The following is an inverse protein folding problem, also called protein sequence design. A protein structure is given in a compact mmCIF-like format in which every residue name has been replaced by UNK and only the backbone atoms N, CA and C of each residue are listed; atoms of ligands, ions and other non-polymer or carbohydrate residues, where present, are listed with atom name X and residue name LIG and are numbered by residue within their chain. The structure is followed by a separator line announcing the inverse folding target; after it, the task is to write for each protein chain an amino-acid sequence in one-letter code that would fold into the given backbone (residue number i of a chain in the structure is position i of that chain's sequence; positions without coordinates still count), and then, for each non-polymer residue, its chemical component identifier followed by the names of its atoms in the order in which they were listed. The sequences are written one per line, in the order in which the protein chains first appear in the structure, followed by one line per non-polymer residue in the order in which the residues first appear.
data_IF_198967265861
#
_entry.id   IF_198967265861
#
_cell.length_a   1.000
_cell.length_b   1.000
_cell.length_c   1.000
_cell.angle_alpha   90.00
_cell.angle_beta   90.00
_cell.angle_gamma   90.00
#
_symmetry.space_group_name_H-M   'P 1'
#
loop_
_entity.id
_entity.type
_entity.pdbx_description
1 polymer ?
#
# COMPACT_ATOMS: atom_id res chain seq x y z
N UNK A 1 -27.09 -1.14 -11.72
CA UNK A 1 -25.95 -0.99 -11.36
C UNK A 1 -25.82 0.33 -11.65
N UNK A 2 -26.28 1.72 -10.41
CA UNK A 2 -26.26 2.61 -10.93
C UNK A 2 -24.60 3.28 -11.59
N UNK A 3 -24.18 3.77 -12.73
CA UNK A 3 -22.68 4.16 -13.11
C UNK A 3 -22.77 5.50 -11.75
N UNK A 4 -22.42 5.83 -10.88
CA UNK A 4 -22.02 6.90 -10.75
C UNK A 4 -21.38 7.68 -11.42
N UNK A 5 -21.93 8.49 -11.81
CA UNK A 5 -21.89 9.66 -13.14
C UNK A 5 -20.75 10.75 -11.93
N UNK A 6 -19.88 10.37 -11.70
CA UNK A 6 -18.57 11.23 -11.06
C UNK A 6 -19.05 12.65 -11.63
N UNK A 7 -19.69 13.40 -10.75
CA UNK A 7 -19.99 14.79 -11.29
C UNK A 7 -18.58 15.56 -11.35
N UNK A 8 -17.67 15.66 -12.19
CA UNK A 8 -16.75 16.82 -12.46
C UNK A 8 -17.40 17.73 -12.81
N UNK A 9 -17.41 19.39 -12.53
CA UNK A 9 -17.33 20.15 -13.02
C UNK A 9 -17.12 20.30 -15.03
N UNK A 10 -17.89 20.62 -15.81
CA UNK A 10 -17.24 20.58 -17.22
C UNK A 10 -15.51 21.10 -17.23
N UNK A 11 -15.33 22.15 -16.26
CA UNK A 11 -13.88 22.57 -16.51
C UNK A 11 -13.11 21.88 -15.97
N UNK A 12 -12.98 20.71 -14.97
CA UNK A 12 -11.94 19.82 -14.59
C UNK A 12 -11.99 18.69 -15.92
N UNK A 13 -13.21 18.10 -16.46
CA UNK A 13 -13.02 17.12 -17.53
C UNK A 13 -12.05 17.77 -18.89
N UNK A 14 -12.54 18.70 -18.97
CA UNK A 14 -11.62 19.82 -20.10
C UNK A 14 -10.17 19.77 -19.46
N UNK A 15 -9.52 20.42 -18.39
CA UNK A 15 -8.71 20.26 -18.01
C UNK A 15 -7.31 19.02 -18.11
N UNK A 16 -7.95 17.74 -17.75
CA UNK A 16 -7.83 16.23 -17.80
C UNK A 16 -7.59 16.02 -19.29
N UNK A 17 -8.45 16.55 -20.16
CA UNK A 17 -8.26 16.15 -21.71
C UNK A 17 -7.21 16.58 -21.99
N UNK A 18 -6.94 18.01 -21.87
CA UNK A 18 -5.63 19.32 -22.04
C UNK A 18 -4.35 18.11 -21.27
N UNK A 19 -4.42 18.02 -20.62
CA UNK A 19 -3.55 17.42 -19.34
C UNK A 19 -3.17 15.96 -20.69
N UNK A 20 -3.92 14.97 -20.85
CA UNK A 20 -3.42 13.78 -21.51
C UNK A 20 -3.22 13.71 -22.90
N UNK A 21 -3.56 14.97 -23.66
CA UNK A 21 -3.06 15.38 -24.69
C UNK A 21 -1.52 15.97 -25.01
N UNK A 22 -0.76 16.22 -23.70
CA UNK A 22 -0.11 16.67 -23.76
C UNK A 22 1.08 16.25 -23.08
N UNK A 23 0.52 14.80 -22.55
CA UNK A 23 1.54 14.03 -22.06
C UNK A 23 3.00 13.28 -22.95
N UNK A 24 2.24 13.40 -24.43
CA UNK A 24 3.50 12.78 -25.37
C UNK A 24 4.49 13.58 -25.18
N UNK A 25 4.23 15.33 -24.97
CA UNK A 25 5.99 16.16 -25.10
C UNK A 25 6.56 15.52 -23.82
N UNK A 26 6.41 14.65 -22.91
CA UNK A 26 7.38 14.59 -21.88
C UNK A 26 8.42 13.41 -22.24
N UNK A 27 9.35 13.98 -22.45
CA UNK A 27 10.42 12.48 -22.94
C UNK A 27 10.68 11.65 -21.70
N UNK A 28 11.57 12.47 -20.67
CA UNK A 28 11.82 11.47 -19.77
C UNK A 28 10.57 10.54 -19.13
N UNK A 29 10.78 9.24 -19.05
CA UNK A 29 10.12 8.30 -18.21
C UNK A 29 9.32 8.59 -16.96
N UNK A 30 10.78 8.44 -16.22
CA UNK A 30 10.31 9.33 -14.77
C UNK A 30 9.18 10.72 -14.89
N UNK A 31 9.64 11.28 -15.59
CA UNK A 31 8.64 12.30 -15.04
C UNK A 31 7.53 12.28 -15.73
N UNK A 32 6.95 11.39 -16.65
CA UNK A 32 5.72 10.58 -17.19
C UNK A 32 5.07 9.50 -16.21
N UNK A 33 5.60 9.13 -15.48
CA UNK A 33 5.37 8.15 -14.22
C UNK A 33 5.08 9.54 -13.26
N UNK A 34 5.92 10.37 -12.73
CA UNK A 34 5.62 11.20 -11.81
C UNK A 34 4.25 11.74 -12.09
N UNK A 35 3.92 12.47 -13.33
CA UNK A 35 2.73 13.30 -13.95
C UNK A 35 1.33 12.12 -14.15
N UNK A 36 1.62 11.20 -14.27
CA UNK A 36 0.88 9.82 -14.26
C UNK A 36 0.31 9.95 -13.18
N UNK A 37 0.96 9.26 -11.57
CA UNK A 37 1.04 9.29 -10.02
C UNK A 37 0.16 10.53 -10.15
N UNK A 38 0.38 12.03 -10.09
CA UNK A 38 -0.60 13.19 -9.83
C UNK A 38 -1.62 13.18 -10.62
N UNK A 39 -2.12 12.72 -11.68
CA UNK A 39 -3.31 12.96 -12.27
C UNK A 39 -4.21 11.85 -11.80
N UNK A 40 -3.94 10.31 -11.73
CA UNK A 40 -4.56 9.56 -10.51
C UNK A 40 -4.72 9.93 -9.16
N UNK A 41 -3.77 10.43 -8.53
CA UNK A 41 -4.36 11.27 -7.26
C UNK A 41 -5.50 12.45 -7.22
N UNK A 42 -4.78 13.03 -8.47
CA UNK A 42 -6.01 14.24 -8.76
C UNK A 42 -7.32 13.95 -9.28
N UNK A 43 -7.39 12.42 -9.83
CA UNK A 43 -8.90 12.38 -10.50
C UNK A 43 -9.57 11.10 -9.23
N UNK A 44 -8.97 10.55 -8.38
CA UNK A 44 -9.19 9.50 -7.71
C UNK A 44 -10.03 10.03 -6.32
N UNK A 45 -10.73 9.86 -6.04
CA UNK A 45 -11.72 9.79 -4.72
C UNK A 45 -12.56 11.42 -4.73
N UNK A 46 -12.95 11.95 -3.86
CA UNK A 46 -14.23 13.50 -3.67
C UNK A 46 -13.28 14.51 -4.07
N UNK A 47 -13.83 15.04 -5.01
CA UNK A 47 -13.38 16.49 -5.83
C UNK A 47 -13.05 17.48 -4.34
N UNK A 48 -11.97 17.91 -4.56
CA UNK A 48 -11.77 19.39 -3.67
C UNK A 48 -10.76 20.76 -4.27
N UNK A 49 -11.27 21.70 -4.02
CA UNK A 49 -10.73 22.96 -4.89
C UNK A 49 -9.21 22.71 -4.88
N UNK A 50 -8.36 22.30 -3.99
CA UNK A 50 -7.35 21.98 -3.89
C UNK A 50 -6.74 21.10 -5.19
N UNK A 51 -7.47 19.89 -5.20
CA UNK A 51 -7.26 18.74 -6.51
C UNK A 51 -7.60 19.82 -7.99
N UNK A 52 -8.46 20.64 -8.18
CA UNK A 52 -8.96 21.25 -8.88
C UNK A 52 -7.73 22.35 -9.27
N UNK A 53 -7.17 23.07 -8.45
CA UNK A 53 -6.34 23.94 -8.27
C UNK A 53 -4.43 23.29 -8.87
N UNK A 54 -4.40 21.85 -8.23
CA UNK A 54 -3.09 21.16 -8.69
C UNK A 54 -3.46 20.79 -10.09
N UNK A 55 -4.60 20.69 -10.88
CA UNK A 55 -4.96 20.46 -12.24
C UNK A 55 -4.72 21.55 -13.02
N UNK A 56 -4.92 22.61 -12.68
CA UNK A 56 -4.81 23.75 -13.36
C UNK A 56 -3.16 23.99 -13.43
N UNK A 57 -2.64 23.90 -12.09
CA UNK A 57 -1.13 24.13 -12.00
C UNK A 57 -0.57 22.95 -13.17
N UNK A 58 -0.86 21.91 -13.34
CA UNK A 58 -0.04 20.43 -13.97
C UNK A 58 -0.67 21.19 -15.39
N UNK A 59 -1.84 21.39 -15.71
CA UNK A 59 -1.87 21.60 -16.99
C UNK A 59 -1.01 23.06 -17.68
N UNK A 60 -1.19 24.00 -16.66
CA UNK A 60 -0.22 25.18 -16.96
C UNK A 60 1.49 24.78 -17.15
N UNK A 61 1.59 23.72 -16.34
CA UNK A 61 3.09 23.55 -16.14
C UNK A 61 3.52 22.56 -17.64
N UNK A 62 3.02 21.89 -17.99
CA UNK A 62 2.43 20.80 -19.36
C UNK A 62 2.91 22.10 -20.73
N UNK A 63 2.26 22.81 -20.13
CA UNK A 63 1.98 24.17 -21.66
C UNK A 63 2.82 24.59 -21.72
N UNK A 64 3.40 25.18 -20.59
CA UNK A 64 4.46 25.98 -20.16
C UNK A 64 6.42 25.31 -20.37
N UNK A 65 6.21 23.80 -20.29
CA UNK A 65 7.19 23.52 -21.01
C UNK A 65 7.75 23.80 -22.03
N UNK A 66 8.97 24.89 -22.19
CA UNK A 66 9.90 25.27 -22.82
C UNK A 66 11.21 24.36 -22.76
N UNK A 67 11.07 23.13 -22.70
CA UNK A 67 12.03 21.95 -23.00
C UNK A 67 13.19 22.20 -21.52
N UNK A 68 12.68 23.13 -20.64
CA UNK A 68 13.10 22.66 -19.49
C UNK A 68 12.79 22.03 -18.11
N UNK A 69 11.92 20.71 -18.51
CA UNK A 69 11.36 19.68 -18.07
C UNK A 69 10.40 20.23 -16.74
N UNK A 70 9.55 19.64 -16.02
CA UNK A 70 8.19 20.05 -15.74
C UNK A 70 9.16 20.62 -14.13
N UNK A 71 8.26 21.29 -14.00
CA UNK A 71 8.63 22.16 -12.93
C UNK A 71 8.06 21.28 -11.27
N UNK A 72 8.90 21.69 -10.35
CA UNK A 72 8.56 21.15 -9.16
C UNK A 72 6.60 21.44 -8.52
N UNK A 73 5.94 20.66 -8.36
CA UNK A 73 5.88 19.58 -7.82
C UNK A 73 6.00 18.60 -8.40
N UNK A 74 5.54 18.79 -9.59
CA UNK A 74 5.44 17.40 -10.48
C UNK A 74 7.04 16.57 -10.72
N UNK A 75 8.28 16.88 -10.18
CA UNK A 75 9.30 16.04 -10.50
C UNK A 75 9.47 14.86 -9.81
N UNK A 76 8.63 14.95 -8.47
CA UNK A 76 8.60 14.12 -7.50
C UNK A 76 7.06 13.20 -7.70
N UNK A 77 6.61 11.96 -7.05
CA UNK A 77 5.55 11.17 -6.61
C UNK A 77 4.74 12.15 -5.17
N UNK A 78 3.25 12.24 -5.84
CA UNK A 78 2.49 12.90 -5.37
C UNK A 78 2.46 12.88 -3.23
N UNK A 79 3.13 13.39 -2.54
CA UNK A 79 3.01 13.33 -0.98
C UNK A 79 1.97 12.16 -0.87
N UNK A 80 2.24 11.47 0.48
CA UNK A 80 1.05 10.73 1.27
C UNK A 80 0.50 11.52 2.23
N UNK A 81 -0.97 11.81 2.17
CA UNK A 81 -1.86 12.25 2.78
C UNK A 81 -2.52 13.22 2.41
N UNK A 82 -3.57 13.95 2.97
CA UNK A 82 -3.85 15.86 2.63
C UNK A 82 -2.92 16.08 1.49
N UNK A 83 -4.19 16.62 0.40
CA UNK A 83 -2.98 17.30 -0.42
C UNK A 83 -2.83 19.00 -0.15
N UNK A 84 -2.11 19.88 0.59
CA UNK A 84 -1.60 21.08 1.31
C UNK A 84 -2.00 21.99 0.19
N UNK A 85 -2.71 22.79 0.57
CA UNK A 85 -3.39 24.34 -0.44
C UNK A 85 -1.96 24.78 -1.38
N UNK A 86 -1.50 24.67 -2.86
CA UNK A 86 -1.09 25.16 -3.68
C UNK A 86 -0.25 26.38 -3.26
N UNK A 87 -1.57 27.34 -2.73
CA UNK A 87 -0.85 28.87 -2.51
C UNK A 87 -0.49 28.47 -1.38
N UNK A 88 -0.22 27.89 -0.34
CA UNK A 88 0.49 27.88 0.97
C UNK A 88 1.96 27.56 0.83
N UNK A 89 2.20 27.03 -0.71
CA UNK A 89 3.57 26.41 -0.49
C UNK A 89 4.64 27.83 -1.18
N UNK A 90 4.21 28.49 -1.77
CA UNK A 90 5.11 29.49 -2.01
C UNK A 90 5.67 30.97 -1.01
N UNK A 91 5.20 29.94 0.24
CA UNK A 91 6.07 30.75 1.59
C UNK A 91 6.92 29.94 1.94
N UNK A 92 7.35 29.01 1.53
CA UNK A 92 8.14 27.93 2.76
C UNK A 92 9.52 27.45 1.68
N UNK A 93 9.92 28.37 0.57
CA UNK A 93 11.94 28.24 0.36
C UNK A 93 12.23 29.11 0.73
N UNK A 94 12.95 28.65 1.94
CA UNK A 94 14.56 28.94 2.31
C UNK A 94 14.51 29.23 3.45
N UNK A 95 15.28 27.89 4.28
CA UNK A 95 16.32 27.38 4.96
C UNK A 95 16.57 25.81 5.20
N UNK A 96 17.06 25.58 4.37
CA UNK A 96 17.97 24.17 4.44
C UNK A 96 19.22 24.56 3.49
N UNK A 97 20.30 25.53 4.51
CA UNK A 97 21.27 25.71 4.16
C UNK A 97 22.20 26.51 5.40
N UNK A 98 22.03 26.33 6.37
CA UNK A 98 22.99 26.97 7.39
C UNK A 98 23.51 26.21 8.25
N UNK A 99 24.89 24.69 8.82
CA UNK A 99 25.66 25.25 9.75
C UNK A 99 25.06 24.37 11.06
N UNK A 100 25.24 23.55 11.77
CA UNK A 100 26.13 23.22 12.63
C UNK A 100 26.37 24.51 13.81
N UNK A 101 26.35 23.59 14.61
CA UNK A 101 26.52 24.37 15.95
C UNK A 101 26.40 26.06 16.56
N UNK A 102 25.16 25.64 17.83
CA UNK A 102 25.13 27.20 18.67
C UNK A 102 23.85 27.20 19.11
N UNK A 103 23.95 27.43 20.87
CA UNK A 103 22.60 27.97 21.30
C UNK A 103 21.93 29.06 20.79
N UNK A 104 20.87 29.06 20.83
CA UNK A 104 19.97 30.03 21.86
C UNK A 104 18.63 29.69 22.03
N UNK A 105 18.67 29.61 23.19
CA UNK A 105 16.90 30.00 23.92
C UNK A 105 16.11 31.15 23.63
N UNK A 106 14.77 31.24 22.74
CA UNK A 106 14.41 32.28 23.52
C UNK A 106 12.97 31.99 23.52
N UNK A 107 12.66 32.38 25.03
CA UNK A 107 11.83 32.45 25.63
C UNK A 107 10.44 33.40 24.81
N UNK A 108 9.43 33.32 25.18
CA UNK A 108 8.04 33.28 24.67
C UNK A 108 7.67 34.20 26.24
N UNK A 109 7.82 35.27 26.47
CA UNK A 109 6.84 35.81 27.63
C UNK A 109 5.62 35.82 27.33
N UNK A 110 4.70 35.31 27.87
CA UNK A 110 3.30 35.46 27.72
C UNK A 110 3.07 36.06 29.86
N UNK A 111 2.74 37.63 29.85
CA UNK A 111 2.88 38.32 30.87
C UNK A 111 1.92 38.10 32.19
N UNK A 112 2.31 38.05 33.15
CA UNK A 112 1.08 37.72 34.14
C UNK A 112 1.73 38.67 35.28
N UNK A 113 0.74 39.71 36.12
CA UNK A 113 0.93 40.61 37.40
C UNK A 113 1.92 40.46 38.07
N UNK A 114 2.45 41.66 38.52
CA UNK A 114 2.96 41.49 40.12
C UNK A 114 2.38 42.03 40.82
N UNK A 115 2.65 41.39 42.07
CA UNK A 115 2.61 41.76 43.47
C UNK A 115 3.43 41.54 44.29
N UNK A 116 4.49 42.99 44.90
CA UNK A 116 5.13 42.40 46.29
C UNK A 116 5.21 41.82 47.06
N UNK A 117 5.76 40.73 47.91
CA UNK A 117 5.69 40.99 49.23
C UNK A 117 7.18 40.86 50.18
N UNK A 118 7.58 41.76 50.67
CA UNK A 118 8.99 41.37 50.73
C UNK A 118 9.15 40.27 52.41
N UNK A 119 10.00 40.08 52.19
CA UNK A 119 11.39 40.04 53.71
C UNK A 119 11.81 38.72 53.49
N UNK A 120 13.00 38.42 53.04
CA UNK A 120 13.62 38.00 54.01
C UNK A 120 13.74 36.69 54.98
N UNK A 121 14.08 35.12 54.67
CA UNK A 121 14.80 34.39 55.40
C UNK A 121 15.62 33.39 54.58
N UNK A 122 16.75 33.66 55.07
CA UNK A 122 17.95 31.84 54.48
C UNK A 122 17.78 31.51 53.61
N UNK A 123 18.37 31.38 52.48
CA UNK A 123 18.93 30.02 51.39
C UNK A 123 20.45 29.97 51.28
N UNK A 124 21.25 29.67 51.88
CA UNK A 124 22.46 29.21 51.64
C UNK A 124 22.54 27.98 51.58
N UNK A 125 21.22 26.78 50.56
CA UNK A 125 21.28 25.83 50.38
C UNK A 125 20.69 25.66 49.02
N UNK A 126 20.70 26.54 48.16
CA UNK A 126 20.64 26.69 46.57
C UNK A 126 21.15 26.22 45.67
N UNK A 127 22.61 26.34 45.93
CA UNK A 127 23.38 26.18 44.90
C UNK A 127 24.07 24.87 44.41
N UNK A 128 23.97 24.01 45.63
CA UNK A 128 23.83 22.67 45.73
C UNK A 128 23.01 21.81 45.15
N UNK A 129 21.67 22.40 45.10
CA UNK A 129 20.71 21.14 44.54
C UNK A 129 20.59 21.72 42.62
N UNK A 130 20.98 23.21 42.50
CA UNK A 130 21.11 23.28 41.67
C UNK A 130 21.87 22.67 40.40
N UNK A 131 23.69 22.45 41.05
CA UNK A 131 24.91 21.49 40.76
C UNK A 131 24.68 20.43 40.85
N UNK A 132 23.84 19.71 41.59
CA UNK A 132 23.51 18.35 41.64
C UNK A 132 22.46 17.86 40.59
N UNK A 133 21.15 18.95 40.71
CA UNK A 133 20.37 18.37 39.16
C UNK A 133 20.94 18.76 37.62
N UNK A 134 21.87 19.80 37.69
CA UNK A 134 22.75 20.33 36.36
C UNK A 134 23.74 18.78 36.41
N UNK A 135 24.52 17.99 37.39
CA UNK A 135 24.90 16.89 37.13
C UNK A 135 24.07 15.90 36.68
N UNK A 136 22.78 15.51 37.26
CA UNK A 136 21.82 14.12 37.15
C UNK A 136 21.72 14.42 35.48
N UNK A 137 21.33 15.94 34.98
CA UNK A 137 20.94 16.31 33.20
C UNK A 137 22.51 15.69 32.74
N UNK A 138 23.75 16.12 32.99
CA UNK A 138 24.42 15.91 32.34
C UNK A 138 24.84 13.90 32.10
N UNK A 139 24.33 13.20 32.97
CA UNK A 139 24.99 11.49 33.55
C UNK A 139 23.65 11.06 32.94
N UNK A 140 22.60 11.77 32.77
CA UNK A 140 21.18 11.15 32.07
C UNK A 140 21.17 10.94 30.64
N UNK A 141 21.58 9.58 29.83
CA UNK A 141 21.44 9.00 28.93
C UNK A 141 20.06 8.80 28.33
N UNK A 142 19.38 9.66 27.43
CA UNK A 142 18.08 9.44 26.78
C UNK A 142 17.74 8.37 26.03
N UNK A 143 18.87 7.45 25.78
CA UNK A 143 18.64 5.59 25.03
C UNK A 143 18.56 5.09 25.87
N UNK A 144 19.02 5.10 27.69
CA UNK A 144 19.15 3.79 28.31
C UNK A 144 18.13 4.34 29.36
N UNK A 145 17.78 5.40 30.15
CA UNK A 145 17.12 6.15 31.01
C UNK A 145 15.69 6.13 30.73
N UNK A 146 15.12 5.17 31.24
CA UNK A 146 13.64 5.23 31.52
C UNK A 146 12.76 6.92 31.68
N UNK A 147 11.77 7.50 31.20
CA UNK A 147 10.97 8.37 31.89
C UNK A 147 10.38 8.24 33.21
N UNK A 148 10.62 6.99 33.96
CA UNK A 148 9.92 6.70 35.13
C UNK A 148 11.21 7.28 36.17
N UNK A 149 12.31 6.32 35.58
CA UNK A 149 13.60 6.18 36.66
C UNK A 149 13.92 7.80 36.51
N UNK A 150 14.21 9.01 35.39
CA UNK A 150 14.60 10.30 35.41
C UNK A 150 13.66 11.23 36.20
N UNK A 151 12.12 10.69 36.00
CA UNK A 151 11.54 11.20 36.97
C UNK A 151 11.36 11.18 38.43
N UNK A 152 11.73 9.97 39.22
CA UNK A 152 12.70 9.47 40.25
C UNK A 152 13.29 9.93 40.62
N UNK A 153 14.47 9.92 39.88
CA UNK A 153 15.89 10.80 40.11
C UNK A 153 15.88 12.61 40.74
N UNK A 154 14.92 13.06 40.05
CA UNK A 154 14.20 14.79 40.17
C UNK A 154 13.88 14.80 41.28
N UNK A 155 13.00 14.07 41.86
CA UNK A 155 12.17 14.22 42.84
C UNK A 155 12.84 14.86 43.87
N UNK A 156 14.00 14.34 44.42
CA UNK A 156 14.77 15.10 45.48
C UNK A 156 15.66 16.23 45.14
N UNK A 157 15.91 16.91 43.75
CA UNK A 157 16.16 18.03 43.43
C UNK A 157 15.03 18.89 43.27
N UNK A 158 14.12 18.55 43.41
CA UNK A 158 12.64 19.69 42.29
C UNK A 158 11.94 19.93 44.02
N UNK A 159 11.68 21.44 43.69
CA UNK A 159 10.57 21.74 45.34
C UNK A 159 9.52 21.51 45.11
N UNK A 160 8.76 20.47 44.50
CA UNK A 160 7.54 19.81 43.98
C UNK A 160 7.25 18.51 44.29
N UNK A 161 8.78 17.65 44.64
CA UNK A 161 9.08 16.45 44.45
C UNK A 161 8.59 15.52 43.31
N UNK A 162 8.85 16.32 42.00
CA UNK A 162 9.01 15.98 40.82
C UNK A 162 7.14 15.71 40.44
N UNK A 163 6.45 16.23 41.43
CA UNK A 163 4.84 16.29 40.69
C UNK A 163 4.27 17.19 39.21
N UNK A 164 5.34 18.17 39.22
CA UNK A 164 5.05 18.80 37.60
C UNK A 164 5.50 18.04 36.76
N UNK A 165 6.47 17.91 37.23
CA UNK A 165 7.13 16.99 35.52
C UNK A 165 6.93 15.76 36.06
N UNK A 166 6.26 14.62 36.92
CA UNK A 166 5.71 13.44 36.66
C UNK A 166 4.33 13.74 35.94
N UNK A 167 3.56 14.96 36.21
CA UNK A 167 2.15 15.00 35.66
C UNK A 167 2.26 15.97 33.71
N UNK A 168 3.00 16.42 33.58
CA UNK A 168 4.24 16.95 32.17
C UNK A 168 4.63 15.71 30.92
N UNK A 169 5.30 14.43 31.94
CA UNK A 169 5.64 13.18 31.05
C UNK A 169 4.35 12.48 31.04
N UNK A 170 3.63 12.51 32.08
CA UNK A 170 2.66 11.73 31.47
C UNK A 170 1.29 11.96 30.99
N UNK A 171 1.41 13.04 30.34
CA UNK A 171 1.05 14.11 29.44
C UNK A 171 1.25 13.56 28.21
N UNK A 172 2.56 13.91 28.51
CA UNK A 172 3.42 13.69 26.83
C UNK A 172 3.12 12.32 26.57
N UNK A 173 3.70 11.28 27.34
CA UNK A 173 3.65 9.81 27.34
C UNK A 173 1.99 9.17 26.56
N UNK A 174 0.84 9.77 27.17
CA UNK A 174 -0.30 9.96 26.32
C UNK A 174 -0.60 10.29 25.53
N UNK A 175 -0.21 11.38 25.38
CA UNK A 175 -0.41 12.52 23.60
C UNK A 175 0.53 11.49 23.02
N UNK A 176 1.70 10.93 23.11
CA UNK A 176 2.62 9.53 22.22
C UNK A 176 1.57 8.67 21.95
N UNK A 177 1.26 8.11 23.36
CA UNK A 177 -0.04 6.60 22.79
C UNK A 177 -0.86 6.82 21.91
N UNK A 178 -1.75 7.85 22.13
CA UNK A 178 -2.74 8.02 21.46
C UNK A 178 -2.24 8.64 19.85
N UNK A 179 -1.00 9.44 19.53
CA UNK A 179 -0.50 9.58 18.65
C UNK A 179 -0.29 8.79 17.76
N UNK A 180 0.73 7.85 18.21
CA UNK A 180 1.08 6.18 17.59
C UNK A 180 -0.14 5.20 17.57
N UNK A 181 -1.24 4.93 18.65
CA UNK A 181 -2.34 4.35 18.27
C UNK A 181 -2.94 5.25 16.77
N UNK A 182 -3.34 5.96 16.37
CA UNK A 182 -3.98 7.04 15.65
C UNK A 182 -3.02 6.47 14.39
N UNK A 183 -1.71 6.46 14.11
CA UNK A 183 -0.62 6.18 12.90
C UNK A 183 -0.94 4.96 12.73
N UNK A 184 -1.13 3.90 13.65
CA UNK A 184 -1.21 2.47 13.44
C UNK A 184 -3.16 1.87 12.90
N UNK A 185 -3.56 2.81 13.57
CA UNK A 185 -4.97 2.94 12.89
C UNK A 185 -5.03 3.06 11.53
N UNK A 186 -4.79 4.05 11.02
CA UNK A 186 -4.50 4.98 9.72
C UNK A 186 -4.02 4.10 9.00
N UNK A 187 -2.62 3.14 9.06
CA UNK A 187 -2.04 2.36 8.76
C UNK A 187 -3.08 1.16 8.32
N UNK A 188 -3.40 0.56 9.53
CA UNK A 188 -4.22 -0.69 8.85
C UNK A 188 -5.35 -0.43 8.56
N UNK A 189 -6.09 0.81 8.57
CA UNK A 189 -7.13 0.91 7.56
C UNK A 189 -6.58 0.95 5.82
N UNK A 190 -5.25 2.06 5.83
CA UNK A 190 -4.91 1.98 4.37
C UNK A 190 -4.80 0.55 3.80
N UNK A 191 -4.33 -0.47 4.53
CA UNK A 191 -3.61 -1.45 4.26
C UNK A 191 -5.07 -2.30 4.00
N UNK A 192 -6.20 -2.56 5.14
CA UNK A 192 -7.32 -3.37 4.46
C UNK A 192 -8.02 -2.77 3.54
N UNK A 193 -8.17 -1.11 2.90
CA UNK A 193 -8.59 -0.46 2.07
C UNK A 193 -7.82 -1.09 0.68
N UNK A 194 -5.98 -1.26 0.76
CA UNK A 194 -5.56 -1.71 -0.25
C UNK A 194 -5.96 -3.00 -0.81
N UNK A 195 -6.07 -3.91 0.06
CA UNK A 195 -6.93 -5.31 -0.02
C UNK A 195 -8.22 -5.58 -0.27
N UNK A 196 -8.70 -4.34 -0.13
CA UNK A 196 -9.99 -4.62 -0.59
C UNK A 196 -10.55 -4.65 -2.14
N UNK A 197 -9.93 -2.89 -2.21
CA UNK A 197 -9.79 -2.77 -3.88
C UNK A 197 -8.88 -3.95 -4.95
N UNK A 198 -7.75 -4.60 -4.14
CA UNK A 198 -7.15 -5.48 -4.88
C UNK A 198 -8.32 -6.89 -4.85
N UNK A 199 -8.96 -7.61 -4.12
CA UNK A 199 -10.21 -8.43 -3.95
C UNK A 199 -11.01 -7.96 -4.76
N UNK A 200 -11.99 -6.78 -5.22
CA UNK A 200 -12.83 -6.45 -5.96
C UNK A 200 -12.21 -6.85 -7.46
N UNK A 201 -10.82 -5.99 -7.49
CA UNK A 201 -10.21 -5.65 -9.20
C UNK A 201 -9.94 -8.00 -9.35
N UNK A 202 -9.70 -8.62 -8.75
CA UNK A 202 -9.28 -10.19 -8.80
C UNK A 202 -10.76 -10.81 -9.01
N UNK A 203 -11.98 -10.20 -8.49
CA UNK A 203 -13.35 -10.98 -8.89
C UNK A 203 -13.76 -10.26 -10.17
N UNK A 204 -13.30 -8.57 -10.45
CA UNK A 204 -13.96 -8.46 -12.03
C UNK A 204 -13.28 -8.89 -12.73
N UNK A 205 -11.59 -9.59 -12.75
CA UNK A 205 -11.05 -10.11 -13.43
C UNK A 205 -11.30 -11.64 -13.68
N UNK A 206 -11.61 -12.27 -12.82
CA UNK A 206 -12.08 -13.69 -13.53
C UNK A 206 -13.61 -13.50 -13.85
N UNK A 207 -14.48 -12.33 -13.65
CA UNK A 207 -15.49 -12.34 -14.12
C UNK A 207 -15.15 -12.13 -15.79
N UNK A 208 -15.00 -11.19 -16.08
CA UNK A 208 -14.05 -10.66 -17.57
C UNK A 208 -13.67 -11.81 -17.93
N UNK A 209 -12.78 -13.10 -17.74
CA UNK A 209 -12.25 -13.63 -18.30
C UNK A 209 -13.05 -14.78 -18.50
N UNK A 210 -13.86 -15.40 -17.44
CA UNK A 210 -15.02 -16.21 -17.56
C UNK A 210 -16.27 -15.77 -18.57
N UNK A 211 -16.98 -14.43 -18.66
CA UNK A 211 -17.62 -14.10 -19.95
C UNK A 211 -16.55 -14.00 -21.56
N UNK A 212 -15.50 -13.53 -20.94
CA UNK A 212 -14.85 -14.67 -22.54
C UNK A 212 -14.40 -15.90 -23.11
N UNK A 213 -14.41 -16.89 -22.05
CA UNK A 213 -14.37 -17.89 -22.21
C UNK A 213 -15.77 -18.39 -22.68
N UNK A 214 -16.76 -17.79 -22.14
CA UNK A 214 -18.15 -18.14 -22.62
C UNK A 214 -18.47 -17.72 -23.80
N UNK A 215 -18.20 -16.94 -24.66
CA UNK A 215 -18.68 -15.86 -25.50
C UNK A 215 -17.08 -16.54 -26.89
N UNK A 216 -16.55 -17.16 -26.51
CA UNK A 216 -15.32 -18.01 -27.23
C UNK A 216 -16.06 -19.62 -27.51
N UNK A 217 -16.38 -20.16 -26.32
CA UNK A 217 -17.09 -21.42 -26.27
C UNK A 217 -18.41 -21.23 -26.94
N UNK A 218 -19.08 -20.27 -26.97
CA UNK A 218 -20.31 -20.08 -27.95
C UNK A 218 -20.61 -19.85 -29.64
N UNK A 219 -18.92 -18.87 -29.44
CA UNK A 219 -18.55 -18.55 -31.30
C UNK A 219 -18.66 -20.01 -31.45
N UNK A 220 -17.46 -21.17 -30.99
CA UNK A 220 -17.05 -22.27 -31.15
C UNK A 220 -18.09 -23.43 -31.49
N UNK A 221 -19.21 -23.04 -30.38
CA UNK A 221 -20.54 -24.26 -30.51
C UNK A 221 -21.08 -23.74 -32.14
N UNK A 222 -21.60 -22.73 -32.20
CA UNK A 222 -22.09 -21.94 -33.35
C UNK A 222 -21.58 -22.55 -35.09
N UNK A 223 -20.13 -22.62 -34.77
CA UNK A 223 -19.05 -23.02 -35.65
C UNK A 223 -19.91 -24.15 -36.24
N UNK A 224 -19.39 -24.79 -34.84
CA UNK A 224 -20.13 -26.53 -35.15
C UNK A 224 -20.70 -26.94 -35.27
N UNK A 225 -22.64 -26.36 -35.01
CA UNK A 225 -23.71 -26.17 -35.52
C UNK A 225 -23.48 -26.06 -36.88
N UNK A 226 -22.85 -24.86 -37.47
CA UNK A 226 -22.92 -24.91 -39.00
C UNK A 226 -22.23 -25.65 -39.51
N UNK A 227 -21.07 -26.04 -39.39
CA UNK A 227 -19.94 -27.48 -39.60
C UNK A 227 -21.03 -28.69 -39.97
N UNK A 228 -21.89 -28.98 -38.75
CA UNK A 228 -22.33 -30.07 -38.53
C UNK A 228 -24.32 -29.87 -38.41
N UNK A 229 -25.20 -29.33 -39.38
CA UNK A 229 -26.63 -29.25 -38.44
C UNK A 229 -27.29 -30.16 -38.29
N UNK A 230 -27.01 -31.46 -38.57
CA UNK A 230 -28.14 -32.77 -37.75
C UNK A 230 -27.04 -33.32 -36.81
N UNK A 231 -25.99 -32.67 -36.20
CA UNK A 231 -25.41 -33.01 -35.25
C UNK A 231 -26.20 -32.89 -34.11
N UNK A 232 -26.40 -34.18 -33.27
CA UNK A 232 -26.97 -35.02 -32.02
C UNK A 232 -26.15 -35.26 -30.96
N UNK A 233 -26.02 -34.08 -29.83
CA UNK A 233 -25.12 -34.56 -29.09
C UNK A 233 -25.66 -35.94 -28.07
N UNK A 234 -27.39 -35.76 -27.70
CA UNK A 234 -27.33 -36.67 -27.19
C UNK A 234 -27.46 -38.58 -28.01
N UNK A 235 -27.20 -38.40 -28.87
CA UNK A 235 -26.81 -39.63 -29.84
C UNK A 235 -25.22 -40.09 -29.86
N UNK A 236 -24.74 -39.13 -29.74
CA UNK A 236 -22.96 -39.15 -29.82
C UNK A 236 -22.81 -39.40 -28.46
N UNK A 237 -23.17 -39.39 -27.36
CA UNK A 237 -22.88 -39.85 -26.04
C UNK A 237 -22.66 -41.28 -26.17
N UNK A 238 -24.00 -41.72 -26.48
CA UNK A 238 -24.29 -43.15 -26.69
C UNK A 238 -23.65 -43.85 -27.16
N UNK A 239 -22.86 -43.68 -28.26
CA UNK A 239 -21.94 -44.08 -29.73
C UNK A 239 -21.38 -43.08 -30.09
N UNK A 240 -20.25 -42.57 -29.80
CA UNK A 240 -19.28 -41.72 -30.22
C UNK A 240 -18.82 -42.03 -32.23
N UNK A 241 -18.45 -43.12 -31.97
CA UNK A 241 -17.77 -43.59 -33.09
C UNK A 241 -19.08 -43.67 -34.22
N UNK A 242 -19.82 -44.27 -33.88
CA UNK A 242 -21.08 -44.77 -35.21
C UNK A 242 -21.76 -43.48 -35.55
N UNK A 243 -21.86 -42.33 -34.58
CA UNK A 243 -22.71 -41.06 -34.72
C UNK A 243 -21.65 -40.13 -35.48
N UNK A 244 -20.32 -40.37 -35.30
CA UNK A 244 -19.23 -39.61 -36.05
C UNK A 244 -19.25 -39.76 -37.41
N UNK A 245 -19.26 -41.02 -38.28
CA UNK A 245 -19.24 -41.77 -39.01
C UNK A 245 -20.49 -41.38 -40.18
N UNK A 246 -21.59 -41.75 -39.38
CA UNK A 246 -22.69 -41.26 -39.85
C UNK A 246 -22.76 -39.53 -40.79
N UNK A 247 -22.65 -38.36 -39.60
CA UNK A 247 -22.45 -36.91 -39.77
C UNK A 247 -21.33 -36.67 -40.90
N UNK A 248 -20.16 -37.22 -40.90
CA UNK A 248 -19.28 -36.80 -41.64
C UNK A 248 -19.52 -37.25 -43.46
N UNK A 249 -20.24 -38.77 -43.08
CA UNK A 249 -20.74 -39.49 -45.03
C UNK A 249 -21.86 -38.63 -45.50
N UNK A 250 -22.70 -38.27 -44.63
CA UNK A 250 -24.05 -37.39 -44.50
C UNK A 250 -23.66 -36.40 -45.65
N UNK A 251 -22.36 -35.67 -44.84
CA UNK A 251 -21.88 -34.57 -45.39
C UNK A 251 -21.23 -34.35 -46.94
N UNK A 252 -20.42 -35.95 -46.78
CA UNK A 252 -19.89 -35.96 -47.98
C UNK A 252 -20.88 -35.98 -49.22
N UNK A 253 -22.00 -36.80 -48.79
CA UNK A 253 -22.89 -37.26 -50.29
C UNK A 253 -23.99 -36.30 -50.50
N UNK A 254 -24.05 -34.91 -49.38
CA UNK A 254 -24.87 -33.93 -49.62
C UNK A 254 -24.15 -32.86 -50.29
N UNK A 255 -22.66 -32.90 -50.66
CA UNK A 255 -22.21 -31.54 -51.61
C UNK A 255 -22.03 -32.09 -52.97
N UNK A 256 -22.51 -33.17 -53.13
CA UNK A 256 -22.48 -33.50 -54.86
C UNK A 256 -23.61 -34.42 -55.45
N UNK A 257 -24.16 -33.97 -55.69
CA UNK A 257 -25.06 -34.48 -57.61
C UNK A 257 -26.31 -33.70 -57.72
N UNK A 258 -26.03 -32.23 -58.51
CA UNK A 258 -26.31 -32.31 -60.05
C UNK A 258 -25.48 -32.59 -60.82
N UNK A 259 -25.48 -33.46 -61.63
CA UNK A 259 -25.22 -33.80 -62.71
C UNK A 259 -25.86 -32.58 -63.96
N UNK A 260 -24.79 -31.37 -64.29
CA UNK A 260 -25.39 -30.81 -65.63
C UNK A 260 -24.57 -30.56 -66.59
N UNK A 261 -23.96 -31.13 -67.44
CA UNK A 261 -22.55 -31.05 -68.31
C UNK A 261 -23.13 -29.58 -68.96
N UNK A 262 -21.74 -28.68 -68.63
CA UNK A 262 -21.65 -27.62 -69.40
C UNK A 262 -19.58 -27.41 -69.17
N UNK A 263 -19.27 -27.51 -69.93
CA UNK A 263 -18.08 -26.98 -70.00
C UNK A 263 -17.25 -26.13 -69.71
N UNK A 264 -15.93 -26.26 -69.14
CA UNK A 264 -14.88 -24.99 -69.18
C UNK A 264 -14.58 -24.76 -67.66
N UNK A 265 -13.73 -25.77 -67.14
CA UNK A 265 -11.98 -25.20 -67.45
C UNK A 265 -11.16 -26.53 -66.33
N UNK A 266 -10.01 -26.45 -67.07
CA UNK A 266 -8.99 -26.88 -65.88
C UNK A 266 -8.52 -26.10 -65.30
N UNK A 267 -8.32 -26.52 -64.27
CA UNK A 267 -7.76 -25.34 -62.95
C UNK A 267 -7.82 -26.26 -61.35
N UNK A 268 -8.73 -26.86 -60.90
CA UNK A 268 -9.33 -27.04 -59.46
C UNK A 268 -8.89 -28.11 -58.61
N UNK A 269 -7.36 -28.44 -59.26
CA UNK A 269 -6.89 -29.91 -58.71
C UNK A 269 -5.98 -28.88 -57.53
N UNK A 270 -4.96 -27.85 -57.94
CA UNK A 270 -4.04 -27.72 -57.18
C UNK A 270 -4.76 -26.47 -55.74
N UNK A 271 -6.29 -26.20 -56.22
CA UNK A 271 -6.68 -25.43 -54.91
C UNK A 271 -6.92 -26.05 -53.73
N UNK A 272 -7.66 -27.27 -53.78
CA UNK A 272 -7.66 -28.12 -53.14
C UNK A 272 -6.29 -28.82 -52.01
N UNK A 273 -5.77 -29.39 -53.00
CA UNK A 273 -4.06 -29.37 -52.29
C UNK A 273 -3.78 -28.41 -51.59
N UNK A 274 -4.17 -27.23 -52.22
CA UNK A 274 -2.79 -25.98 -51.71
C UNK A 274 -4.07 -25.45 -50.10
N UNK A 275 -5.27 -26.08 -50.54
CA UNK A 275 -6.27 -25.88 -49.21
C UNK A 275 -6.05 -26.77 -47.34
N UNK A 276 -5.21 -28.28 -48.43
CA UNK A 276 -5.28 -28.91 -47.46
C UNK A 276 -3.51 -28.62 -46.53
N UNK A 277 -3.36 -28.12 -47.87
CA UNK A 277 -1.63 -27.63 -46.88
C UNK A 277 -1.86 -26.85 -45.92
N UNK A 278 -2.68 -25.80 -46.32
CA UNK A 278 -2.96 -24.06 -45.42
C UNK A 278 -3.43 -24.93 -43.96
N UNK A 279 -4.27 -25.73 -44.16
CA UNK A 279 -5.20 -26.35 -43.07
C UNK A 279 -3.72 -27.38 -42.34
N UNK A 280 -2.56 -28.46 -43.02
CA UNK A 280 -1.91 -28.82 -42.15
C UNK A 280 -1.08 -27.77 -41.70
N UNK A 281 -0.67 -26.51 -42.06
CA UNK A 281 0.04 -25.60 -41.25
C UNK A 281 -0.72 -25.31 -40.02
N UNK A 282 -1.83 -24.65 -40.41
CA UNK A 282 -2.58 -24.23 -39.50
C UNK A 282 -2.81 -25.19 -38.11
N UNK A 283 -2.89 -26.52 -38.32
CA UNK A 283 -3.13 -27.36 -37.51
C UNK A 283 -1.97 -27.38 -36.44
N UNK A 284 -0.34 -27.41 -37.05
CA UNK A 284 1.22 -27.55 -36.60
C UNK A 284 1.20 -26.35 -36.07
N UNK A 285 0.82 -24.89 -36.57
CA UNK A 285 0.86 -23.98 -35.87
C UNK A 285 -0.18 -24.00 -34.41
N UNK A 286 -1.14 -24.51 -34.26
CA UNK A 286 -1.91 -24.70 -33.48
C UNK A 286 -1.53 -25.74 -32.21
N UNK A 287 -0.68 -26.53 -33.06
CA UNK A 287 -0.11 -27.80 -31.87
C UNK A 287 0.95 -26.95 -30.95
N UNK A 288 2.17 -26.22 -31.76
CA UNK A 288 2.92 -25.36 -31.20
C UNK A 288 2.56 -24.70 -30.15
N UNK A 289 1.35 -23.71 -30.69
CA UNK A 289 1.08 -22.86 -29.84
C UNK A 289 0.70 -23.18 -28.25
N UNK A 290 -0.04 -24.69 -28.60
CA UNK A 290 -0.31 -25.03 -27.44
C UNK A 290 1.10 -25.43 -26.98
N UNK A 291 1.85 -26.35 -26.84
CA UNK A 291 2.92 -26.45 -26.22
C UNK A 291 3.65 -25.02 -25.72
N UNK A 292 3.62 -24.39 -25.99
CA UNK A 292 4.22 -22.89 -26.05
C UNK A 292 3.58 -22.28 -24.24
N UNK A 293 2.03 -22.16 -24.99
CA UNK A 293 1.08 -22.31 -23.52
C UNK A 293 0.75 -23.41 -22.53
N UNK A 294 0.98 -24.35 -22.52
CA UNK A 294 1.59 -25.34 -21.37
C UNK A 294 3.37 -25.31 -20.91
N UNK A 295 4.12 -25.13 -21.55
CA UNK A 295 5.52 -24.23 -20.93
C UNK A 295 5.35 -23.27 -20.33
N UNK A 296 4.88 -22.48 -20.76
CA UNK A 296 4.41 -20.90 -19.66
C UNK A 296 3.64 -21.28 -18.91
N UNK A 297 2.56 -22.20 -18.86
CA UNK A 297 1.91 -22.37 -17.34
C UNK A 297 2.89 -23.82 -15.95
N UNK A 298 3.21 -24.04 -16.84
CA UNK A 298 4.35 -24.94 -15.97
C UNK A 298 4.87 -24.09 -15.84
N UNK A 299 5.66 -23.29 -16.02
CA UNK A 299 6.50 -21.91 -15.66
C UNK A 299 5.67 -21.67 -14.26
N UNK A 300 4.67 -21.00 -14.51
CA UNK A 300 4.03 -19.86 -13.88
C UNK A 300 3.39 -21.34 -12.26
N UNK A 301 3.22 -22.25 -12.53
CA UNK A 301 3.05 -22.97 -11.63
C UNK A 301 4.54 -23.43 -10.97
N UNK A 302 4.90 -23.23 -11.24
CA UNK A 302 6.67 -23.66 -10.43
C UNK A 302 7.05 -22.27 -9.89
N UNK A 303 6.84 -20.73 -10.13
CA UNK A 303 6.35 -19.60 -9.39
C UNK A 303 5.83 -19.96 -8.44
N UNK A 304 4.55 -20.20 -8.92
CA UNK A 304 3.44 -20.14 -7.64
C UNK A 304 4.01 -21.08 -6.39
N UNK A 305 4.27 -21.89 -7.13
CA UNK A 305 5.11 -23.65 -6.02
C UNK A 305 5.99 -22.41 -4.84
N UNK A 306 6.95 -21.86 -5.72
CA UNK A 306 7.93 -20.97 -5.30
C UNK A 306 7.43 -20.02 -3.84
N UNK A 307 6.60 -19.00 -3.97
CA UNK A 307 5.53 -18.08 -3.45
C UNK A 307 5.27 -18.74 -2.38
N UNK A 308 4.74 -19.86 -3.02
CA UNK A 308 3.61 -20.80 -1.70
C UNK A 308 4.75 -21.26 -0.35
N UNK A 309 6.09 -21.96 -0.91
CA UNK A 309 7.55 -22.13 0.04
C UNK A 309 7.89 -20.91 0.59
N UNK A 310 8.01 -19.91 0.24
CA UNK A 310 8.49 -18.84 0.85
C UNK A 310 7.21 -18.31 1.67
N UNK A 311 6.23 -18.28 1.52
CA UNK A 311 5.13 -17.88 2.64
C UNK A 311 5.16 -18.76 3.92
N UNK A 312 4.99 -19.73 3.74
CA UNK A 312 5.38 -20.99 4.75
C UNK A 312 6.95 -20.91 5.43
N UNK A 313 8.08 -20.66 4.87
CA UNK A 313 8.88 -20.20 5.67
C UNK A 313 9.08 -19.05 6.01
N UNK A 314 8.43 -17.99 5.98
CA UNK A 314 8.46 -16.71 6.51
C UNK A 314 7.29 -16.55 8.00
N UNK A 315 6.09 -17.49 7.65
CA UNK A 315 4.98 -17.84 8.38
C UNK A 315 5.78 -18.42 9.13
N UNK A 316 6.31 -19.60 9.40
CA UNK A 316 7.15 -20.51 10.21
C UNK A 316 7.95 -19.17 11.09
N UNK A 317 8.90 -18.26 10.32
CA UNK A 317 9.71 -17.77 11.13
C UNK A 317 9.32 -16.45 12.22
N UNK A 318 7.80 -16.14 11.65
CA UNK A 318 6.95 -15.50 12.60
C UNK A 318 6.83 -16.27 13.56
N UNK A 319 6.18 -17.40 13.29
CA UNK A 319 5.84 -18.27 14.94
C UNK A 319 7.08 -18.38 15.69
N UNK A 320 8.45 -18.55 15.24
CA UNK A 320 9.45 -19.00 15.90
C UNK A 320 9.62 -17.39 16.71
N UNK A 321 9.75 -16.48 16.27
CA UNK A 321 10.03 -15.24 16.61
C UNK A 321 8.92 -15.14 17.75
N UNK A 322 7.31 -14.68 17.83
CA UNK A 322 6.50 -14.86 18.56
C UNK A 322 6.48 -15.95 19.83
N UNK A 323 7.08 -16.97 19.44
CA UNK A 323 7.34 -17.96 20.70
C UNK A 323 8.61 -17.52 21.26
N UNK A 324 9.68 -16.99 20.86
CA UNK A 324 10.93 -16.52 21.65
C UNK A 324 10.65 -14.58 22.35
N UNK A 325 9.43 -14.37 21.53
CA UNK A 325 9.08 -12.91 22.72
C UNK A 325 8.35 -12.87 23.71
N UNK A 326 7.14 -13.90 23.53
CA UNK A 326 6.34 -14.74 24.76
C UNK A 326 7.15 -15.91 25.42
N UNK A 327 8.62 -16.01 25.12
CA UNK A 327 8.98 -16.92 26.16
C UNK A 327 10.01 -15.65 27.23
N UNK A 328 10.79 -14.62 26.48
CA UNK A 328 10.73 -13.67 27.11
C UNK A 328 10.22 -12.74 28.20
N UNK A 329 8.97 -12.21 27.63
CA UNK A 329 8.07 -11.61 28.34
C UNK A 329 7.83 -12.56 29.54
N UNK A 330 7.83 -14.19 29.64
CA UNK A 330 7.27 -14.36 31.11
C UNK A 330 8.91 -14.20 31.97
N UNK A 331 9.76 -14.41 31.33
CA UNK A 331 11.42 -14.41 32.11
C UNK A 331 11.39 -12.84 32.83
N UNK A 332 11.57 -12.03 31.94
CA UNK A 332 11.02 -10.42 33.01
C UNK A 332 10.18 -10.42 33.55
N UNK A 333 8.95 -11.09 33.46
CA UNK A 333 7.73 -11.16 34.39
C UNK A 333 7.95 -11.99 35.48
N UNK A 334 8.55 -12.99 35.73
CA UNK A 334 9.26 -14.10 36.70
C UNK A 334 10.48 -13.43 37.57
N UNK A 335 11.42 -12.08 36.95
CA UNK A 335 12.10 -11.57 37.28
C UNK A 335 11.93 -10.16 38.15
N UNK A 336 10.63 -9.47 37.79
CA UNK A 336 10.06 -8.72 38.26
C UNK A 336 8.94 -9.45 39.41
N UNK A 337 8.79 -10.31 39.59
CA UNK A 337 7.79 -10.89 40.70
C UNK A 337 9.02 -11.27 41.98
N UNK A 338 10.01 -11.31 41.57
CA UNK A 338 11.21 -11.48 42.76
C UNK A 338 11.98 -10.45 42.81
N UNK A 339 12.31 -9.49 42.00
CA UNK A 339 11.92 -7.55 42.57
C UNK A 339 11.18 -7.24 43.53
N UNK A 340 10.05 -7.68 43.06
CA UNK A 340 9.00 -7.18 43.92
C UNK A 340 8.97 -8.09 45.62
N UNK A 341 9.16 -9.38 45.37
CA UNK A 341 9.06 -9.65 46.46
C UNK A 341 10.46 -9.20 47.69
N UNK A 342 11.76 -9.50 46.92
CA UNK A 342 12.94 -9.29 47.51
C UNK A 342 12.40 -7.19 47.93
N UNK A 343 12.08 -5.81 47.02
CA UNK A 343 11.54 -4.98 47.68
C UNK A 343 10.52 -4.91 48.93
N UNK A 344 9.50 -5.77 49.05
CA UNK A 344 8.39 -5.82 49.92
C UNK A 344 8.85 -6.39 51.33
N UNK A 345 10.43 -7.86 51.22
CA UNK A 345 10.96 -7.75 52.49
C UNK A 345 11.85 -6.38 52.92
N UNK A 346 12.56 -6.07 52.29
CA UNK A 346 13.11 -4.34 52.46
C UNK A 346 12.36 -3.62 53.18
N UNK A 347 10.95 -3.66 52.12
CA UNK A 347 10.44 -2.13 53.02
C UNK A 347 9.80 -2.67 54.61
N UNK A 348 8.91 -3.99 54.98
CA UNK A 348 8.92 -4.52 55.94
C UNK A 348 10.34 -4.64 56.91
N UNK A 349 11.26 -4.86 56.42
CA UNK A 349 12.55 -4.69 57.24
C UNK A 349 12.71 -3.26 58.02
N UNK A 350 12.56 -2.17 56.81
CA UNK A 350 12.83 -0.66 57.17
C UNK A 350 11.76 -0.32 57.77
N UNK A 351 10.06 -0.77 58.29
CA UNK A 351 9.18 -0.59 59.59
C UNK A 351 9.66 -1.10 60.27
N UNK A 352 9.66 -2.07 60.88
CA UNK A 352 10.97 -2.87 61.74
C UNK A 352 11.57 -1.88 62.35
N UNK A 353 12.96 -1.45 61.87
CA UNK A 353 13.62 -0.57 62.60
C UNK A 353 13.46 0.95 62.44
N UNK A 354 12.48 1.66 62.17
CA UNK A 354 11.47 2.80 62.40
C UNK A 354 10.72 2.36 63.53
N UNK A 355 9.73 1.56 63.90
CA UNK A 355 9.71 1.22 64.97
C UNK A 355 10.49 0.91 66.58
N UNK A 356 11.33 0.06 66.66
CA UNK A 356 12.74 0.17 67.09
C UNK A 356 12.92 1.49 67.32
N UNK A 357 13.29 2.76 66.48
CA UNK A 357 13.91 3.68 66.70
C UNK A 357 12.59 4.69 67.41
N UNK A 358 11.53 4.40 67.67
CA UNK A 358 10.02 5.48 68.17
C UNK A 358 10.21 4.72 69.36
N UNK A 359 10.67 4.09 70.08
CA UNK A 359 10.82 3.44 71.43
C UNK A 359 11.94 4.33 72.15
#
# INVERSE_FOLDING_TARGET
MNLDKCKYNGADSRCIDQITSLLYKIKDPVHLSNVHDWVMKLTTGEPSNSKSDYLRLLEYALKSDDGKGLREPFTSPPPDGLMADPKSRSSLVDSVAACVGGDKWRTSAGGGYCSDVDTSSTVNLSTTAAAALTDLLCRTDCKTTSVQEFVAATSSLTCDGSKLLSRVAGECLENFGRTAGAVFDERTQKLCDALAKEQVALLLRYRTTAQRMLTRAQILQDHVRELMPTFQYDEFLKQPDEHLTKVLLAKKTGNGLEPDTGASTNGDGDDAAMQQKKLMCALQWLRSEVERADCENITLVERYDAVVAAIVVASNKKIANECRAKARKLEVQTELSEVRKKSAKQEALIDCYIGKMSL
#
